data_IF_557262331613
#
_entry.id   IF_557262331613
#
_cell.length_a   1.000
_cell.length_b   1.000
_cell.length_c   1.000
_cell.angle_alpha   90.00
_cell.angle_beta   90.00
_cell.angle_gamma   90.00
#
_symmetry.space_group_name_H-M   'P 1'
#
loop_
_entity.id
_entity.type
_entity.pdbx_description
1 polymer ?
#
# COMPACT_ATOMS: atom_id res chain seq x y z
N UNK A 1 -7.20 -10.39 20.85
CA UNK A 1 -7.26 -10.23 19.37
C UNK A 1 -7.07 -8.93 19.18
N UNK A 2 -5.08 -8.88 18.49
CA UNK A 2 -4.66 -7.52 18.15
C UNK A 2 -5.49 -6.95 17.10
N UNK A 3 -5.82 -5.41 17.42
CA UNK A 3 -6.40 -5.16 15.74
C UNK A 3 -5.17 -4.60 15.48
N UNK A 4 -4.99 -4.82 14.33
CA UNK A 4 -3.63 -4.57 13.13
C UNK A 4 -4.40 -3.47 12.55
N UNK A 5 -6.00 -2.82 12.62
CA UNK A 5 -5.91 -1.70 11.84
C UNK A 5 -6.78 -1.14 12.68
N UNK A 6 -6.94 0.31 12.17
CA UNK A 6 -6.37 1.40 11.01
C UNK A 6 -4.87 1.44 11.25
N UNK A 7 -4.30 1.15 10.08
CA UNK A 7 -3.17 1.22 9.68
C UNK A 7 -2.52 2.16 9.05
N UNK A 8 -1.40 3.27 9.64
CA UNK A 8 -0.77 4.65 8.71
C UNK A 8 0.02 4.15 7.79
N UNK A 9 0.01 4.27 6.85
CA UNK A 9 0.96 4.30 5.72
C UNK A 9 1.54 5.69 5.08
N UNK A 10 2.94 5.74 5.31
CA UNK A 10 3.76 6.71 5.75
C UNK A 10 4.72 6.56 3.83
N UNK A 11 4.67 7.67 2.84
CA UNK A 11 4.56 7.21 1.40
C UNK A 11 5.46 8.71 0.83
N UNK A 12 6.07 8.39 0.02
CA UNK A 12 6.26 9.86 -0.62
C UNK A 12 5.00 10.38 -1.90
N UNK A 13 4.90 11.06 -1.97
CA UNK A 13 3.75 11.61 -2.93
C UNK A 13 4.57 12.26 -3.65
N UNK A 14 6.06 12.73 -3.78
CA UNK A 14 6.18 12.70 -5.22
C UNK A 14 6.64 12.08 -6.24
N UNK A 15 6.84 11.05 -5.52
CA UNK A 15 7.11 9.58 -6.80
C UNK A 15 5.67 9.06 -6.81
N UNK A 16 5.35 9.28 -8.66
CA UNK A 16 4.04 9.41 -9.59
C UNK A 16 3.80 7.86 -8.80
N UNK A 17 4.49 7.05 -8.84
CA UNK A 17 4.31 5.61 -8.82
C UNK A 17 3.14 4.92 -7.18
N UNK A 18 4.09 5.44 -6.57
CA UNK A 18 3.85 5.69 -5.10
C UNK A 18 2.63 6.52 -4.68
N UNK A 19 2.54 7.70 -5.43
CA UNK A 19 1.21 8.56 -4.97
C UNK A 19 -0.08 7.50 -5.70
N UNK A 20 0.31 6.98 -7.40
CA UNK A 20 -0.92 6.40 -7.76
C UNK A 20 -1.85 5.53 -6.76
N UNK A 21 -0.76 4.60 -6.19
CA UNK A 21 -1.05 3.14 -5.96
C UNK A 21 -1.70 3.75 -4.34
N UNK A 22 -1.01 4.54 -3.45
CA UNK A 22 -1.86 4.86 -2.20
C UNK A 22 -2.78 5.41 -2.94
N UNK A 23 -3.36 6.19 -3.91
CA UNK A 23 -4.67 6.69 -4.35
C UNK A 23 -5.54 5.70 -4.63
N UNK A 24 -5.50 4.70 -5.46
CA UNK A 24 -6.16 3.89 -5.57
C UNK A 24 -6.23 2.92 -4.29
N UNK A 25 -5.65 2.92 -3.47
CA UNK A 25 -5.82 1.68 -2.21
C UNK A 25 -6.93 2.60 -1.61
N UNK A 26 -6.45 3.94 -1.00
CA UNK A 26 -7.96 4.85 -0.47
C UNK A 26 -9.06 4.55 -1.68
N UNK A 27 -9.47 4.72 -2.32
CA UNK A 27 -10.67 4.46 -3.30
C UNK A 27 -11.14 3.44 -2.91
N UNK A 28 -10.52 2.10 -2.73
CA UNK A 28 -10.74 0.55 -2.10
C UNK A 28 -11.09 0.80 -0.48
N UNK A 29 -10.55 1.39 -0.50
CA UNK A 29 -10.48 1.71 1.62
C UNK A 29 -11.88 2.20 1.80
N UNK A 30 -12.96 1.05 2.03
CA UNK A 30 -14.54 1.56 2.16
C UNK A 30 -14.66 1.58 3.92
N UNK A 31 -13.82 1.08 4.12
CA UNK A 31 -13.75 0.16 5.83
C UNK A 31 -13.21 1.65 6.88
N UNK A 32 -12.25 2.64 5.93
CA UNK A 32 -11.38 3.86 6.70
C UNK A 32 -10.59 2.89 7.37
N UNK A 33 -10.23 1.94 6.54
CA UNK A 33 -8.39 1.02 7.03
C UNK A 33 -7.27 1.39 7.12
N UNK A 34 -7.10 2.57 6.21
CA UNK A 34 -5.98 3.00 6.15
C UNK A 34 -5.58 4.48 5.84
N UNK A 35 -4.81 5.24 6.57
CA UNK A 35 -4.67 6.50 7.09
C UNK A 35 -3.03 6.11 6.03
N UNK A 36 -3.07 7.49 5.33
CA UNK A 36 -2.44 7.44 4.34
C UNK A 36 -1.60 9.43 5.18
N UNK A 37 -0.18 8.77 5.09
CA UNK A 37 0.57 10.38 5.48
C UNK A 37 1.77 10.25 4.82
N UNK A 38 2.20 11.89 4.17
CA UNK A 38 2.79 12.09 2.96
C UNK A 38 4.36 12.17 3.61
N UNK A 39 5.36 12.03 3.56
CA UNK A 39 6.58 11.80 4.06
C UNK A 39 7.23 13.03 2.93
N UNK A 40 6.83 13.45 2.04
CA UNK A 40 7.35 13.97 1.19
C UNK A 40 7.70 15.41 1.16
N UNK A 41 6.63 16.29 2.28
CA UNK A 41 6.45 17.29 2.47
C UNK A 41 7.38 18.00 3.10
N UNK A 42 7.79 18.96 3.11
CA UNK A 42 9.18 19.91 3.66
C UNK A 42 8.75 20.03 5.00
N UNK A 43 7.44 20.30 5.66
CA UNK A 43 7.26 20.21 7.16
C UNK A 43 6.88 19.07 7.47
N UNK A 44 7.06 18.12 7.06
CA UNK A 44 6.70 16.62 7.54
C UNK A 44 8.00 16.20 8.47
N UNK A 45 7.29 16.11 10.02
CA UNK A 45 7.77 15.47 11.51
C UNK A 45 7.34 14.28 11.11
N UNK A 46 8.79 13.50 11.20
CA UNK A 46 8.24 12.16 11.89
C UNK A 46 7.72 12.02 13.29
N UNK A 47 7.09 10.73 13.59
CA UNK A 47 6.51 10.56 15.01
C UNK A 47 7.47 10.42 16.10
N UNK A 48 7.05 10.71 17.27
CA UNK A 48 8.43 10.23 18.24
C UNK A 48 8.40 8.52 18.13
N UNK A 49 9.76 8.19 18.42
CA UNK A 49 10.08 6.31 17.70
C UNK A 49 10.19 5.86 16.40
N UNK A 50 9.52 6.79 15.48
CA UNK A 50 8.90 6.51 13.96
C UNK A 50 10.76 6.07 13.66
N UNK A 51 10.63 5.46 12.56
CA UNK A 51 11.70 5.66 11.34
C UNK A 51 12.03 6.79 11.14
N UNK A 52 13.33 7.53 10.77
CA UNK A 52 13.77 8.42 10.08
C UNK A 52 13.35 8.83 8.56
N UNK A 53 12.45 10.40 8.29
CA UNK A 53 12.24 10.80 7.30
C UNK A 53 12.60 10.08 6.04
N UNK A 54 14.08 9.99 5.83
CA UNK A 54 14.82 9.48 4.71
C UNK A 54 14.70 8.12 4.45
N UNK A 55 14.38 7.18 5.89
CA UNK A 55 14.18 6.08 5.83
C UNK A 55 12.82 5.56 5.04
N UNK A 56 11.55 6.61 5.39
CA UNK A 56 10.23 6.22 4.68
C UNK A 56 10.16 7.04 3.78
N UNK A 57 11.11 7.72 3.40
CA UNK A 57 10.89 8.72 1.52
C UNK A 57 11.98 7.25 1.07
N UNK A 58 12.24 6.05 1.65
CA UNK A 58 12.89 4.98 0.44
C UNK A 58 11.94 3.73 0.51
N UNK A 59 11.25 3.08 1.66
CA UNK A 59 10.84 2.33 1.25
C UNK A 59 8.80 2.88 2.23
N UNK A 60 8.62 1.82 1.38
CA UNK A 60 6.46 2.15 2.41
C UNK A 60 6.99 2.22 3.78
N UNK A 61 6.84 2.64 4.85
CA UNK A 61 6.35 2.24 5.96
C UNK A 61 4.71 1.97 6.43
N UNK A 62 4.64 1.34 7.37
CA UNK A 62 3.33 1.13 8.00
C UNK A 62 3.56 1.17 9.31
N UNK A 63 2.40 2.09 9.98
CA UNK A 63 2.36 1.81 11.55
C UNK A 63 0.79 1.02 11.88
N UNK A 64 1.02 -0.35 12.37
CA UNK A 64 -0.39 -0.91 13.09
C UNK A 64 -0.72 -0.11 14.00
N UNK A 65 -2.07 -0.46 14.35
CA UNK A 65 -3.02 0.30 15.39
C UNK A 65 -2.29 -0.12 17.00
N UNK A 66 -1.44 -0.92 17.23
CA UNK A 66 -0.86 -1.56 18.07
C UNK A 66 0.34 -0.42 18.24
N UNK A 67 1.26 -0.08 17.36
CA UNK A 67 2.20 1.04 17.19
C UNK A 67 3.33 0.26 16.84
N UNK A 68 3.25 -1.12 16.27
CA UNK A 68 4.44 -2.10 15.94
C UNK A 68 4.67 -1.26 14.33
N UNK A 69 5.73 -1.34 13.94
CA UNK A 69 6.60 -0.92 12.43
C UNK A 69 6.65 -2.01 11.32
N UNK A 70 5.97 -1.98 10.55
CA UNK A 70 6.40 -2.80 9.24
C UNK A 70 6.67 -2.16 8.35
N UNK A 71 7.77 -2.73 7.63
CA UNK A 71 8.27 -1.93 6.41
C UNK A 71 8.48 -2.81 5.04
N UNK A 72 8.84 -2.05 3.97
CA UNK A 72 8.49 -2.97 2.45
C UNK A 72 7.77 -3.74 2.30
N UNK A 73 7.75 -4.84 1.62
CA UNK A 73 6.58 -5.92 1.17
C UNK A 73 5.63 -6.31 2.26
N UNK A 74 6.22 -6.39 3.30
CA UNK A 74 4.94 -6.31 4.72
C UNK A 74 4.44 -5.27 4.58
N UNK A 75 4.53 -4.17 4.70
CA UNK A 75 3.70 -2.56 4.45
C UNK A 75 2.74 -3.14 3.69
N UNK A 76 2.54 -3.41 2.10
CA UNK A 76 2.35 -3.31 0.65
C UNK A 76 0.86 -4.60 1.66
N UNK A 77 1.82 -5.59 1.97
CA UNK A 77 0.31 -6.78 2.37
C UNK A 77 -0.48 -6.12 3.05
N UNK A 78 -0.47 -5.53 4.41
CA UNK A 78 -1.28 -4.76 5.29
C UNK A 78 -2.09 -4.07 4.72
N UNK A 79 -1.51 -2.98 3.36
CA UNK A 79 -2.43 -1.98 2.57
C UNK A 79 -3.69 -2.98 1.71
N UNK A 80 -3.19 -3.84 1.50
CA UNK A 80 -4.01 -4.75 0.07
C UNK A 80 -4.76 -5.36 1.03
N UNK A 81 -4.41 -6.39 2.19
CA UNK A 81 -5.55 -6.89 3.04
C UNK A 81 -6.18 -5.80 3.79
N UNK A 82 -6.08 -4.71 4.01
CA UNK A 82 -7.11 -3.65 4.48
C UNK A 82 -8.29 -3.24 3.42
N UNK A 83 -7.72 -3.28 2.22
CA UNK A 83 -9.35 -3.09 0.97
C UNK A 83 -9.58 -4.50 0.35
N UNK A 84 -9.52 -5.68 1.35
CA UNK A 84 -10.21 -6.58 0.87
C UNK A 84 -9.34 -7.09 -0.56
N UNK A 85 -8.09 -6.76 -0.78
CA UNK A 85 -7.16 -7.38 -1.61
C UNK A 85 -6.73 -8.37 -1.10
N UNK A 86 -6.93 -9.65 -0.74
CA UNK A 86 -6.21 -10.71 0.45
C UNK A 86 -5.60 -11.88 -1.07
N UNK A 87 -6.18 -11.82 -2.11
CA UNK A 87 -5.35 -12.54 -3.40
C UNK A 87 -3.86 -11.70 -3.27
N UNK A 88 -3.91 -10.51 -3.62
CA UNK A 88 -2.19 -9.76 -3.82
C UNK A 88 -1.49 -9.81 -2.52
N UNK A 89 -1.71 -9.87 -1.28
CA UNK A 89 -1.49 -10.11 -0.14
C UNK A 89 -0.78 -11.32 0.25
N UNK A 90 -2.03 -12.39 -0.51
CA UNK A 90 -1.21 -13.86 -0.28
C UNK A 90 -0.66 -14.33 -1.06
N UNK A 91 -0.35 -13.84 -2.52
CA UNK A 91 0.72 -13.65 -3.76
C UNK A 91 2.04 -13.00 -3.44
N UNK A 92 1.92 -12.15 -2.77
CA UNK A 92 3.45 -11.60 -1.84
C UNK A 92 3.89 -12.19 -0.86
N UNK A 93 3.06 -12.75 -0.14
CA UNK A 93 3.27 -14.00 1.28
C UNK A 93 4.15 -15.44 0.64
N UNK A 94 3.58 -15.67 -0.25
CA UNK A 94 4.88 -16.92 -0.79
C UNK A 94 6.04 -16.94 -0.74
N UNK A 95 6.46 -17.68 0.10
CA UNK A 95 8.24 -17.87 0.09
C UNK A 95 9.02 -17.35 -0.70
N UNK A 96 8.96 -18.10 -1.83
CA UNK A 96 9.83 -17.33 -2.99
C UNK A 96 9.25 -15.99 -3.80
N UNK A 97 8.20 -15.71 -3.49
CA UNK A 97 7.78 -14.72 -3.74
C UNK A 97 8.53 -13.28 -3.09
N UNK A 98 8.07 -13.33 -1.44
CA UNK A 98 8.63 -12.98 -0.61
C UNK A 98 10.19 -12.28 -0.83
N UNK A 99 11.14 -13.03 -0.87
CA UNK A 99 12.52 -13.60 -0.91
C UNK A 99 12.88 -12.40 -2.20
N UNK A 100 12.41 -12.95 -3.05
CA UNK A 100 12.42 -12.43 -4.47
C UNK A 100 12.27 -10.56 -4.08
N UNK A 101 11.02 -9.96 -3.64
CA UNK A 101 10.80 -8.78 -3.77
C UNK A 101 11.19 -8.60 -2.83
N UNK A 102 11.54 -8.83 -1.24
CA UNK A 102 12.47 -8.18 -0.41
C UNK A 102 13.85 -7.71 -0.94
N UNK A 103 14.35 -8.40 -2.04
CA UNK A 103 15.72 -7.88 -2.51
C UNK A 103 15.91 -7.04 -3.54
N UNK A 104 14.58 -7.37 -4.73
CA UNK A 104 14.21 -6.58 -6.02
C UNK A 104 13.97 -4.82 -5.36
N UNK A 105 12.86 -4.92 -4.43
CA UNK A 105 12.07 -4.01 -3.94
C UNK A 105 12.73 -2.61 -3.65
N UNK A 106 14.29 -2.84 -2.95
CA UNK A 106 14.92 -1.78 -2.54
C UNK A 106 15.37 -0.97 -3.65
N UNK A 107 15.70 -1.69 -4.70
CA UNK A 107 16.32 -1.76 -5.60
C UNK A 107 15.47 -0.53 -6.63
N UNK A 108 14.26 -1.17 -6.66
CA UNK A 108 12.76 -0.51 -7.80
C UNK A 108 13.14 1.00 -7.04
N UNK A 109 12.75 0.79 -5.44
CA UNK A 109 12.04 2.03 -5.10
C UNK A 109 13.26 3.04 -4.92
N UNK A 110 14.50 2.56 -4.65
CA UNK A 110 15.58 3.29 -5.58
C UNK A 110 15.67 3.76 -7.06
N UNK A 111 15.25 3.63 -7.48
CA UNK A 111 15.25 3.75 -8.99
C UNK A 111 13.41 4.48 -9.77
N UNK A 112 12.90 4.24 -8.43
CA UNK A 112 11.46 4.79 -8.61
C UNK A 112 11.04 6.18 -9.81
N UNK A 113 11.53 6.64 -9.66
CA UNK A 113 11.41 8.51 -10.20
C UNK A 113 11.70 7.83 -11.78
N UNK A 114 12.46 7.01 -11.87
CA UNK A 114 12.67 6.05 -13.38
C UNK A 114 11.67 5.53 -13.96
N UNK A 115 10.64 4.83 -13.72
CA UNK A 115 9.89 4.50 -13.77
C UNK A 115 8.35 4.97 -14.37
N UNK A 116 8.24 4.72 -15.78
CA UNK A 116 6.82 5.50 -16.23
C UNK A 116 6.28 5.14 -15.79
N UNK A 117 5.09 6.14 -15.22
CA UNK A 117 3.79 6.15 -15.00
C UNK A 117 2.99 4.84 -15.70
N UNK A 118 3.16 4.58 -16.77
CA UNK A 118 2.43 3.45 -17.47
C UNK A 118 2.64 2.27 -17.48
N UNK A 119 3.72 1.59 -16.67
CA UNK A 119 4.40 0.44 -16.13
C UNK A 119 3.98 0.00 -14.64
N UNK A 120 3.52 1.28 -13.89
CA UNK A 120 2.50 0.88 -13.07
C UNK A 120 1.02 0.74 -13.21
N UNK A 121 0.30 1.68 -14.31
CA UNK A 121 -0.73 0.58 -14.91
C UNK A 121 -1.01 -0.34 -15.07
N UNK A 122 -0.13 -0.69 -15.87
CA UNK A 122 0.16 -2.46 -16.52
C UNK A 122 0.12 -3.01 -15.27
N UNK A 123 1.10 -3.42 -14.18
CA UNK A 123 0.74 -4.07 -13.37
C UNK A 123 -0.04 -3.88 -12.20
N UNK A 124 -0.74 -2.96 -12.17
CA UNK A 124 -1.49 -2.63 -11.19
C UNK A 124 -2.95 -3.07 -12.11
N UNK A 125 -3.47 -2.60 -13.37
CA UNK A 125 -4.16 -2.94 -14.00
C UNK A 125 -4.83 -4.21 -14.24
N UNK A 126 -3.98 -5.60 -14.49
CA UNK A 126 -3.61 -7.06 -14.32
C UNK A 126 -4.06 -7.15 -12.76
N UNK A 127 -3.90 -6.56 -11.93
CA UNK A 127 -4.54 -6.50 -10.46
C UNK A 127 -5.63 -6.27 -10.40
N UNK A 128 -6.15 -5.60 -11.30
CA UNK A 128 -7.56 -4.36 -11.14
C UNK A 128 -8.75 -5.40 -11.39
N UNK A 129 -8.33 -6.26 -12.54
CA UNK A 129 -9.25 -7.16 -12.88
C UNK A 129 -9.65 -8.54 -12.70
N UNK A 130 -9.31 -9.01 -11.82
CA UNK A 130 -9.80 -9.69 -10.49
C UNK A 130 -10.55 -9.82 -9.41
N UNK A 131 -10.38 -8.54 -9.37
CA UNK A 131 -10.90 -7.42 -7.83
C UNK A 131 -12.35 -6.90 -8.40
N UNK A 132 -13.28 -6.66 -9.73
CA UNK A 132 -13.64 -6.48 -10.09
C UNK A 132 -15.15 -7.17 -10.59
N UNK A 133 -15.28 -8.51 -9.96
CA UNK A 133 -16.59 -9.13 -9.84
C UNK A 133 -17.72 -9.22 -8.75
N UNK A 134 -17.14 -8.50 -7.27
CA UNK A 134 -18.28 -8.32 -6.33
C UNK A 134 -18.89 -6.95 -6.11
N UNK A 135 -18.46 -6.00 -6.48
CA UNK A 135 -19.01 -4.43 -6.42
C UNK A 135 -19.83 -4.46 -7.62
N UNK A 136 -19.94 -4.99 -8.94
CA UNK A 136 -20.81 -4.74 -9.37
C UNK A 136 -22.29 -5.09 -9.18
N UNK A 137 -22.37 -5.91 -8.20
CA UNK A 137 -23.39 -5.93 -7.66
C UNK A 137 -25.04 -5.13 -6.98
N UNK A 138 -24.26 -4.49 -6.83
CA UNK A 138 -25.14 -3.03 -6.16
C UNK A 138 -24.68 -1.65 -6.66
N UNK A 139 -25.06 -0.93 -7.67
CA UNK A 139 -25.05 0.18 -7.99
C UNK A 139 -26.00 1.01 -7.77
N UNK A 140 -26.65 1.63 -6.79
CA UNK A 140 -27.57 2.54 -6.55
C UNK A 140 -28.30 2.13 -5.24
N UNK A 141 -28.00 1.52 -4.36
CA UNK A 141 -28.22 1.43 -3.13
C UNK A 141 -29.73 0.57 -2.58
N UNK A 142 -29.28 -0.39 -3.47
CA UNK A 142 -30.45 -1.74 -3.33
C UNK A 142 -29.77 -2.92 -3.91
N UNK A 143 -29.52 -3.54 -2.86
CA UNK A 143 -29.29 -4.91 -2.83
C UNK A 143 -30.45 -6.34 -2.96
N UNK A 144 -30.72 -6.95 -3.47
CA UNK A 144 -31.67 -7.90 -3.30
C UNK A 144 -31.22 -9.07 -2.39
N UNK A 145 -31.48 -9.36 -1.44
CA UNK A 145 -30.94 -10.93 -1.07
C UNK A 145 -31.61 -12.23 -1.56
#
# INVERSE_FOLDING_TARGET
MNNIYPVTLYYDSSCHLCNQEMTRLKQHDHADKLKLVDCSAADFAAPAGAPDRQQMMQLLHAQTADGSWVIGVPAFRLAYAGVDFHFVADWLDKPYIKHVMHRLYPLIARNRYLIPGWFAQVWFNWLAMHAQRKSRACANGQCNI
#
